data_IF_440514415358
#
_entry.id   IF_440514415358
#
_cell.length_a   1.000
_cell.length_b   1.000
_cell.length_c   1.000
_cell.angle_alpha   90.00
_cell.angle_beta   90.00
_cell.angle_gamma   90.00
#
_symmetry.space_group_name_H-M   'P 1'
#
loop_
_entity.id
_entity.type
_entity.pdbx_description
1 polymer ?
#
# COMPACT_ATOMS: atom_id res chain seq x y z
N UNK A 1 -50.08 1.85 -6.26
CA UNK A 1 -48.41 0.75 -6.12
C UNK A 1 -47.82 0.50 -5.06
N UNK A 2 -48.22 -0.21 -4.24
CA UNK A 2 -47.36 -0.39 -2.64
C UNK A 2 -46.40 0.96 -2.37
N UNK A 3 -46.92 1.86 -1.07
CA UNK A 3 -46.36 2.05 -0.05
C UNK A 3 -47.20 1.28 1.55
N UNK A 4 -45.78 -0.05 1.65
CA UNK A 4 -46.60 -0.53 3.06
C UNK A 4 -45.74 0.09 3.84
N UNK A 5 -46.73 0.23 4.77
CA UNK A 5 -46.73 0.93 6.07
C UNK A 5 -45.82 0.05 6.79
N UNK A 6 -45.28 0.85 7.91
CA UNK A 6 -44.55 0.28 8.87
C UNK A 6 -45.59 -0.13 10.23
N UNK A 7 -45.41 -1.09 10.81
CA UNK A 7 -46.12 -1.31 12.09
C UNK A 7 -45.40 -0.52 13.41
N UNK A 8 -46.03 0.63 13.82
CA UNK A 8 -46.20 0.69 15.39
C UNK A 8 -46.92 -0.41 16.28
N UNK A 9 -45.75 -0.54 17.40
CA UNK A 9 -46.45 -1.48 18.30
C UNK A 9 -45.34 -2.86 18.64
N UNK A 10 -44.04 -2.58 18.81
CA UNK A 10 -43.22 -3.80 19.93
C UNK A 10 -43.68 -3.40 21.13
N UNK A 11 -44.27 -4.27 21.53
CA UNK A 11 -44.71 -5.12 22.97
C UNK A 11 -43.48 -5.62 23.23
N UNK A 12 -42.89 -5.67 24.26
CA UNK A 12 -41.78 -6.76 25.11
C UNK A 12 -42.87 -7.96 25.33
N UNK A 13 -42.68 -9.27 24.52
CA UNK A 13 -43.67 -10.48 25.46
C UNK A 13 -42.94 -10.86 26.63
N UNK A 14 -42.69 -11.84 26.97
CA UNK A 14 -42.63 -12.48 28.21
C UNK A 14 -41.53 -13.20 27.60
N UNK A 15 -39.93 -12.62 27.93
CA UNK A 15 -38.42 -13.08 27.87
C UNK A 15 -38.46 -15.01 28.07
N UNK A 16 -37.96 -15.37 26.66
CA UNK A 16 -38.43 -17.21 27.48
C UNK A 16 -36.59 -17.43 27.16
N UNK A 17 -36.18 -17.68 29.04
CA UNK A 17 -35.54 -18.44 29.28
C UNK A 17 -34.36 -18.38 28.69
N UNK A 18 -33.72 -17.78 28.09
CA UNK A 18 -32.16 -17.01 27.57
C UNK A 18 -31.71 -17.08 28.26
N UNK A 19 -31.91 -15.73 29.14
CA UNK A 19 -30.96 -15.51 30.40
C UNK A 19 -30.28 -16.33 31.42
N UNK A 20 -30.83 -17.47 31.24
CA UNK A 20 -30.58 -18.76 32.12
C UNK A 20 -29.26 -18.86 31.77
N UNK A 21 -29.04 -19.59 29.99
CA UNK A 21 -27.68 -20.39 29.81
C UNK A 21 -26.77 -19.11 29.92
N UNK A 22 -26.56 -18.11 29.38
CA UNK A 22 -25.83 -17.03 29.80
C UNK A 22 -25.02 -16.90 30.72
N UNK A 23 -26.21 -16.74 31.87
CA UNK A 23 -25.70 -17.45 33.38
C UNK A 23 -25.09 -19.02 34.01
N UNK A 24 -25.31 -19.72 33.18
CA UNK A 24 -24.46 -21.20 33.51
C UNK A 24 -23.18 -20.99 33.22
N UNK A 25 -23.06 -20.42 31.50
CA UNK A 25 -21.54 -20.69 31.19
C UNK A 25 -20.49 -19.61 31.66
N UNK A 26 -21.10 -18.76 32.32
CA UNK A 26 -20.66 -17.83 33.55
C UNK A 26 -20.38 -18.70 34.64
N UNK A 27 -21.44 -19.07 34.99
CA UNK A 27 -20.76 -19.95 36.38
C UNK A 27 -20.03 -21.21 36.23
N UNK A 28 -20.19 -21.68 35.59
CA UNK A 28 -19.22 -22.94 34.56
C UNK A 28 -17.69 -22.15 34.58
N UNK A 29 -17.57 -21.25 34.25
CA UNK A 29 -15.87 -20.58 34.06
C UNK A 29 -15.64 -20.22 35.25
N UNK A 30 -16.85 -19.96 36.25
CA UNK A 30 -16.02 -19.50 37.59
C UNK A 30 -15.96 -20.28 38.46
N UNK A 31 -16.75 -21.69 38.28
CA UNK A 31 -16.36 -22.83 38.87
C UNK A 31 -15.58 -23.42 38.58
N UNK A 32 -14.77 -23.59 37.12
CA UNK A 32 -13.20 -24.04 36.99
C UNK A 32 -12.43 -22.68 37.06
N UNK A 33 -12.32 -22.02 37.25
CA UNK A 33 -11.61 -20.63 37.97
C UNK A 33 -11.03 -21.32 39.70
N UNK A 34 -12.22 -20.99 39.95
CA UNK A 34 -12.55 -21.61 40.97
C UNK A 34 -11.64 -22.69 42.00
N UNK A 35 -11.53 -24.18 40.84
CA UNK A 35 -11.17 -25.34 41.17
C UNK A 35 -9.28 -25.40 40.56
N UNK A 36 -9.13 -24.44 39.84
CA UNK A 36 -7.43 -24.12 39.47
C UNK A 36 -6.89 -24.14 40.71
N UNK A 37 -6.03 -24.59 41.39
CA UNK A 37 -4.95 -24.76 42.85
C UNK A 37 -4.26 -23.04 42.38
N UNK A 38 -4.76 -22.43 43.56
CA UNK A 38 -4.12 -21.22 43.42
C UNK A 38 -2.20 -21.29 43.03
N UNK A 39 -1.52 -22.40 43.37
CA UNK A 39 -0.63 -23.03 43.49
C UNK A 39 -0.08 -22.99 41.52
N UNK A 40 -1.14 -23.80 40.66
CA UNK A 40 -1.34 -23.52 39.62
C UNK A 40 -0.83 -21.78 38.89
N UNK A 41 -2.30 -21.24 39.23
CA UNK A 41 -2.27 -19.26 39.08
C UNK A 41 -0.47 -18.83 39.60
N UNK A 42 -0.42 -19.09 40.69
CA UNK A 42 1.24 -18.49 40.89
C UNK A 42 2.47 -18.77 39.86
N UNK A 43 2.23 -20.58 39.60
CA UNK A 43 3.00 -21.00 38.76
C UNK A 43 3.41 -20.08 37.45
N UNK A 44 2.13 -20.17 36.58
CA UNK A 44 1.94 -19.40 35.22
C UNK A 44 2.19 -18.27 35.59
N UNK A 45 2.40 -16.94 36.91
CA UNK A 45 2.94 -16.17 37.02
C UNK A 45 4.22 -16.37 36.98
N UNK A 46 4.65 -17.06 37.69
CA UNK A 46 6.34 -17.25 37.97
C UNK A 46 6.91 -17.46 36.59
N UNK A 47 6.45 -18.04 35.31
CA UNK A 47 6.89 -18.91 34.44
C UNK A 47 6.77 -17.18 33.57
N UNK A 48 5.65 -16.23 33.77
CA UNK A 48 6.01 -15.55 32.84
C UNK A 48 6.50 -14.51 33.09
N UNK A 49 6.97 -14.17 34.40
CA UNK A 49 7.80 -13.48 35.11
C UNK A 49 8.93 -13.98 34.98
N UNK A 50 9.47 -15.03 34.75
CA UNK A 50 10.70 -15.57 34.83
C UNK A 50 11.32 -15.07 32.97
N UNK A 51 10.02 -15.84 31.96
CA UNK A 51 10.33 -15.29 30.28
C UNK A 51 10.48 -13.76 29.96
N UNK A 52 9.74 -13.03 30.41
CA UNK A 52 9.35 -11.81 31.29
C UNK A 52 11.07 -10.77 31.09
N UNK A 53 11.85 -11.73 32.17
CA UNK A 53 12.78 -11.64 32.68
C UNK A 53 13.94 -11.89 31.69
N UNK A 54 13.75 -12.75 31.61
CA UNK A 54 14.93 -13.64 30.29
C UNK A 54 14.59 -12.93 28.83
N UNK A 55 13.64 -12.26 28.37
CA UNK A 55 13.42 -11.97 27.18
C UNK A 55 13.72 -10.24 27.61
N UNK A 56 13.84 -9.47 28.31
CA UNK A 56 14.62 -8.27 29.09
C UNK A 56 15.67 -8.32 28.98
N UNK A 57 16.69 -9.25 29.63
CA UNK A 57 17.72 -9.23 29.67
C UNK A 57 18.28 -10.25 28.08
N UNK A 58 17.79 -10.54 27.27
CA UNK A 58 18.25 -10.91 26.21
C UNK A 58 18.18 -9.89 24.76
N UNK A 59 17.33 -9.62 25.05
CA UNK A 59 16.79 -8.13 24.44
C UNK A 59 17.08 -6.84 24.57
N UNK A 60 18.30 -6.32 25.37
CA UNK A 60 18.30 -5.52 25.90
C UNK A 60 19.46 -4.53 25.06
N UNK A 61 19.14 -4.08 24.34
CA UNK A 61 19.69 -3.21 23.31
C UNK A 61 20.47 -1.76 24.05
N UNK A 62 21.60 -1.81 24.41
CA UNK A 62 21.74 -1.00 24.80
C UNK A 62 22.15 0.04 24.10
N UNK A 63 21.17 1.61 24.24
CA UNK A 63 20.94 2.87 23.59
C UNK A 63 22.66 3.29 23.67
N UNK A 64 22.83 3.71 23.09
CA UNK A 64 24.31 4.86 23.11
C UNK A 64 23.98 6.10 23.64
N UNK A 65 24.69 6.63 24.66
CA UNK A 65 24.64 7.68 25.23
C UNK A 65 24.33 9.08 24.32
N UNK A 66 25.18 8.92 23.00
CA UNK A 66 25.10 10.22 21.78
C UNK A 66 24.49 9.04 20.45
N UNK A 67 23.32 10.29 19.75
CA UNK A 67 23.15 10.29 18.34
C UNK A 67 24.20 9.45 17.73
N UNK A 68 24.52 8.23 17.14
CA UNK A 68 25.23 8.23 16.36
C UNK A 68 25.04 8.76 14.71
N UNK A 69 23.53 8.87 14.40
CA UNK A 69 23.32 9.19 13.63
C UNK A 69 22.56 10.81 13.90
N UNK A 70 24.02 11.54 13.60
CA UNK A 70 22.82 13.27 13.28
C UNK A 70 22.43 13.36 12.11
N UNK A 71 21.57 14.35 12.21
CA UNK A 71 20.47 14.53 11.28
C UNK A 71 20.77 15.21 9.88
N UNK A 72 21.00 14.85 8.69
CA UNK A 72 21.53 15.36 7.85
C UNK A 72 21.49 17.06 7.42
N UNK A 73 20.54 17.23 7.89
CA UNK A 73 20.39 19.26 8.30
C UNK A 73 19.44 19.34 9.75
N UNK A 74 19.73 20.27 9.92
CA UNK A 74 19.53 20.96 11.91
C UNK A 74 18.33 22.11 11.51
N UNK A 75 18.09 22.41 9.90
CA UNK A 75 17.63 23.84 9.83
C UNK A 75 16.93 23.17 8.48
N UNK A 76 15.56 23.66 8.18
CA UNK A 76 14.88 23.78 7.43
C UNK A 76 16.02 24.21 5.87
N UNK A 77 16.08 23.89 4.91
CA UNK A 77 16.96 24.08 3.67
C UNK A 77 15.89 23.56 2.84
N UNK A 78 15.57 24.89 1.84
CA UNK A 78 15.06 24.70 0.53
C UNK A 78 16.25 24.30 -0.04
N UNK A 79 15.66 23.26 -1.58
CA UNK A 79 16.31 22.91 -2.85
C UNK A 79 17.09 24.30 -3.30
N UNK A 80 17.88 24.23 -4.15
CA UNK A 80 18.46 25.37 -5.12
C UNK A 80 18.04 24.73 -6.61
N UNK A 81 17.65 25.52 -6.81
CA UNK A 81 16.58 25.29 -7.94
C UNK A 81 17.54 25.89 -9.52
N UNK A 82 18.76 26.30 -8.90
CA UNK A 82 19.39 26.83 -10.72
C UNK A 82 20.28 25.53 -11.17
N UNK A 83 20.20 24.16 -10.34
CA UNK A 83 20.52 23.15 -11.27
C UNK A 83 19.88 22.70 -12.66
N UNK A 84 20.26 21.75 -13.69
CA UNK A 84 19.00 21.92 -14.64
C UNK A 84 18.36 20.40 -14.02
N UNK A 85 17.34 20.11 -14.39
CA UNK A 85 16.39 18.88 -13.87
C UNK A 85 17.15 17.64 -14.80
N UNK A 86 16.98 16.53 -14.43
CA UNK A 86 17.35 15.70 -15.73
C UNK A 86 15.98 14.75 -16.01
N UNK A 87 15.89 14.11 -17.13
CA UNK A 87 15.02 13.31 -17.56
C UNK A 87 14.70 12.35 -17.13
N UNK A 88 13.43 12.44 -15.89
CA UNK A 88 13.24 12.00 -15.22
C UNK A 88 11.74 11.62 -14.98
N UNK A 89 11.18 10.87 -14.43
CA UNK A 89 9.60 10.67 -13.85
C UNK A 89 9.74 9.79 -12.65
N UNK A 90 8.21 10.03 -11.94
CA UNK A 90 7.84 9.28 -10.81
C UNK A 90 6.58 8.08 -11.48
N UNK A 91 6.77 6.91 -11.37
CA UNK A 91 5.95 5.68 -11.49
C UNK A 91 5.50 4.98 -10.20
N UNK A 92 4.03 4.92 -10.34
CA UNK A 92 3.34 4.68 -9.46
C UNK A 92 2.59 3.34 -9.71
N UNK A 93 2.77 1.99 -9.16
CA UNK A 93 1.30 1.17 -9.69
C UNK A 93 0.51 1.08 -8.84
N UNK A 94 -1.17 1.24 -9.03
CA UNK A 94 -1.86 1.79 -7.69
C UNK A 94 -3.24 0.97 -8.21
N UNK A 95 -4.53 0.40 -7.88
CA UNK A 95 -5.22 0.05 -8.10
C UNK A 95 -6.47 0.87 -7.98
N UNK A 96 -7.45 0.97 -8.36
CA UNK A 96 -8.96 1.82 -8.19
C UNK A 96 -9.09 1.97 -6.77
N UNK A 97 -9.39 0.68 -5.79
CA UNK A 97 -9.66 0.78 -5.05
C UNK A 97 -8.40 1.31 -3.74
N UNK A 98 -7.35 1.95 -4.18
CA UNK A 98 -6.50 2.66 -3.68
C UNK A 98 -6.21 3.96 -3.64
N UNK A 99 -6.76 4.33 -3.93
CA UNK A 99 -7.49 5.88 -4.48
C UNK A 99 -6.65 6.53 -3.31
N UNK A 100 -7.50 6.44 -1.90
CA UNK A 100 -6.86 7.13 -1.05
C UNK A 100 -5.59 7.37 -0.55
N UNK A 101 -5.21 6.16 -0.90
CA UNK A 101 -3.56 5.76 -0.18
C UNK A 101 -2.55 6.15 -1.12
N UNK A 102 -2.76 5.79 -2.72
CA UNK A 102 -2.07 6.87 -3.57
C UNK A 102 -2.30 8.34 -3.11
N UNK A 103 -3.69 8.87 -2.69
CA UNK A 103 -3.60 10.34 -2.54
C UNK A 103 -2.51 11.23 -1.84
N UNK A 104 -3.02 10.21 -0.72
CA UNK A 104 -1.76 10.46 0.65
C UNK A 104 -0.36 10.48 0.36
N UNK A 105 -0.24 9.32 -0.67
CA UNK A 105 1.20 9.58 -1.13
C UNK A 105 1.65 10.94 -2.18
N UNK A 106 0.89 10.90 -2.81
CA UNK A 106 1.21 11.76 -4.23
C UNK A 106 1.02 13.27 -3.26
N UNK A 107 0.44 13.37 -1.95
CA UNK A 107 0.53 14.43 -1.30
C UNK A 107 1.55 15.13 -0.43
N UNK A 108 2.14 13.86 0.19
CA UNK A 108 3.24 13.77 0.66
C UNK A 108 4.13 14.04 -0.41
N UNK A 109 4.39 13.41 -1.63
CA UNK A 109 5.66 13.67 -2.35
C UNK A 109 5.30 15.11 -2.71
N UNK A 110 4.02 15.51 -3.40
CA UNK A 110 4.36 16.98 -3.50
C UNK A 110 4.89 18.34 -1.90
N UNK A 111 4.38 17.93 -0.80
CA UNK A 111 4.76 18.88 0.07
C UNK A 111 6.38 18.39 0.66
N UNK A 112 6.88 17.62 -0.18
CA UNK A 112 8.00 17.16 0.54
C UNK A 112 9.25 17.28 -0.83
N UNK A 113 8.93 17.32 -1.77
CA UNK A 113 9.96 17.25 -3.51
C UNK A 113 9.30 17.72 -3.89
N UNK A 114 8.22 17.34 -5.17
CA UNK A 114 7.57 17.76 -6.48
C UNK A 114 7.02 19.11 -6.41
N UNK A 115 6.81 19.96 -5.28
CA UNK A 115 6.53 21.27 -5.41
C UNK A 115 7.57 22.00 -6.30
N UNK A 116 9.08 21.72 -6.04
CA UNK A 116 10.17 22.62 -6.39
C UNK A 116 9.96 21.91 -7.90
N UNK A 117 10.59 20.83 -8.18
CA UNK A 117 10.55 20.46 -9.42
C UNK A 117 10.04 20.02 -10.37
N UNK A 118 8.75 19.99 -10.18
CA UNK A 118 7.10 19.42 -11.17
C UNK A 118 7.55 18.53 -11.53
N UNK A 119 8.06 17.29 -11.46
CA UNK A 119 8.49 16.08 -12.15
C UNK A 119 6.94 15.49 -12.93
N UNK A 120 7.11 14.80 -13.82
CA UNK A 120 5.77 13.81 -14.22
C UNK A 120 5.60 12.68 -13.57
N UNK A 121 4.43 12.54 -13.45
CA UNK A 121 4.04 11.11 -12.70
C UNK A 121 3.45 10.15 -13.47
N UNK A 122 3.50 8.77 -13.56
CA UNK A 122 2.82 7.97 -14.32
C UNK A 122 2.40 6.83 -13.73
N UNK A 123 1.24 7.20 -13.58
CA UNK A 123 0.28 5.53 -12.61
C UNK A 123 -0.36 4.65 -13.90
N UNK A 124 0.60 2.80 -13.69
CA UNK A 124 -0.37 2.06 -13.79
C UNK A 124 -0.87 1.46 -13.41
N UNK A 125 -1.71 0.80 -13.85
CA UNK A 125 -3.14 -0.15 -13.25
C UNK A 125 -3.14 -1.52 -14.47
N UNK A 126 -3.23 -2.61 -14.07
CA UNK A 126 -3.68 -3.49 -15.15
C UNK A 126 -5.38 -3.84 -15.39
N UNK A 127 -6.24 -2.31 -14.87
CA UNK A 127 -7.56 -2.61 -15.13
C UNK A 127 -7.57 -0.95 -15.71
N UNK A 128 -8.73 -0.87 -16.30
CA UNK A 128 -9.01 0.62 -16.71
C UNK A 128 -9.41 1.80 -15.52
N UNK A 129 -8.90 2.90 -16.06
CA UNK A 129 -9.03 3.77 -14.67
C UNK A 129 -9.75 4.59 -14.20
N UNK A 130 -10.82 4.41 -13.06
CA UNK A 130 -12.26 4.95 -12.87
C UNK A 130 -11.66 6.27 -12.90
N UNK A 131 -12.63 7.42 -13.59
CA UNK A 131 -12.36 9.02 -13.38
C UNK A 131 -12.67 9.64 -12.27
N UNK A 132 -13.12 9.06 -11.09
CA UNK A 132 -12.80 9.81 -9.38
C UNK A 132 -11.56 9.67 -8.89
N UNK A 133 -10.92 8.38 -9.52
CA UNK A 133 -9.87 8.32 -9.27
C UNK A 133 -8.73 9.07 -10.11
N UNK A 134 -8.91 9.01 -11.29
CA UNK A 134 -8.18 10.00 -11.77
C UNK A 134 -8.17 11.90 -11.53
N UNK A 135 -9.52 12.03 -11.27
CA UNK A 135 -9.74 13.31 -10.84
C UNK A 135 -9.50 13.80 -9.39
N UNK A 136 -9.37 12.52 -8.69
CA UNK A 136 -8.84 12.94 -7.25
C UNK A 136 -7.02 13.16 -7.03
N UNK A 137 -6.67 12.37 -8.00
CA UNK A 137 -5.00 12.58 -8.28
C UNK A 137 -4.97 13.76 -8.93
N UNK A 138 -5.51 14.11 -9.87
CA UNK A 138 -4.99 15.32 -10.52
C UNK A 138 -5.61 17.14 -9.80
N UNK A 139 -6.22 16.42 -8.74
CA UNK A 139 -6.73 17.93 -7.77
C UNK A 139 -5.70 18.36 -6.66
N UNK A 140 -4.80 16.76 -6.55
CA UNK A 140 -3.78 16.36 -5.49
C UNK A 140 -1.96 17.04 -5.78
N UNK A 141 -2.31 17.23 -7.01
CA UNK A 141 -0.44 18.01 -7.42
C UNK A 141 -0.62 18.50 -8.88
N UNK A 142 0.18 19.55 -9.05
CA UNK A 142 0.50 20.67 -9.71
C UNK A 142 1.21 20.11 -10.82
N UNK A 143 1.59 18.92 -10.80
CA UNK A 143 2.60 18.14 -11.89
C UNK A 143 1.47 17.17 -12.96
N UNK A 144 2.20 17.29 -14.10
CA UNK A 144 2.03 16.58 -15.06
C UNK A 144 1.66 15.20 -14.60
N UNK A 145 0.11 14.38 -14.44
CA UNK A 145 0.14 13.20 -14.66
C UNK A 145 -1.00 12.27 -15.80
N UNK A 146 0.07 11.13 -16.04
CA UNK A 146 -0.66 10.64 -17.04
C UNK A 146 -1.03 8.69 -16.21
N UNK A 147 -2.37 8.14 -17.07
CA UNK A 147 -2.45 7.23 -16.17
C UNK A 147 -2.54 6.43 -17.34
N UNK A 148 -1.88 4.94 -16.99
CA UNK A 148 -1.23 3.80 -18.23
C UNK A 148 -2.32 2.60 -17.67
N UNK A 149 -2.88 1.73 -18.69
CA UNK A 149 -2.99 0.61 -18.18
C UNK A 149 -2.21 -0.58 -19.13
N UNK A 150 -1.73 -1.74 -17.71
CA UNK A 150 -0.69 -2.51 -18.03
C UNK A 150 -1.46 -3.60 -19.38
N UNK A 151 -0.89 -3.45 -20.55
CA UNK A 151 -1.79 -4.35 -21.55
C UNK A 151 -1.60 -5.92 -20.87
N UNK A 152 -2.96 -6.78 -20.96
CA UNK A 152 -3.24 -8.00 -20.55
C UNK A 152 -2.14 -9.08 -21.47
N UNK A 153 -1.49 -8.81 -22.23
CA UNK A 153 -0.54 -9.60 -23.04
C UNK A 153 0.99 -9.79 -22.24
N UNK A 154 1.20 -8.68 -21.65
CA UNK A 154 2.79 -8.60 -20.58
C UNK A 154 2.00 -8.73 -19.15
N UNK A 155 0.44 -8.20 -18.61
CA UNK A 155 0.14 -9.35 -17.86
C UNK A 155 -0.59 -10.06 -16.73
N UNK A 156 -0.05 -11.02 -16.34
CA UNK A 156 -0.46 -12.41 -15.60
C UNK A 156 0.65 -13.60 -16.46
N UNK A 157 -0.21 -14.58 -16.53
CA UNK A 157 1.31 -15.62 -16.69
C UNK A 157 1.27 -15.68 -17.99
N UNK A 158 2.68 -15.75 -18.63
CA UNK A 158 3.22 -15.85 -20.23
C UNK A 158 3.19 -16.93 -21.03
N UNK A 159 3.00 -17.21 -22.10
CA UNK A 159 3.13 -17.73 -22.86
C UNK A 159 3.86 -18.80 -22.81
N UNK A 160 3.31 -19.67 -22.82
CA UNK A 160 4.47 -21.65 -22.62
C UNK A 160 4.53 -21.58 -21.39
N UNK A 161 3.70 -20.79 -20.03
CA UNK A 161 3.47 -21.24 -18.63
C UNK A 161 2.19 -22.02 -18.63
N UNK A 162 2.24 -23.18 -17.28
CA UNK A 162 0.94 -23.58 -17.47
C UNK A 162 0.35 -22.81 -16.14
N UNK A 163 -0.76 -22.48 -16.58
CA UNK A 163 -1.34 -21.60 -15.27
C UNK A 163 -1.92 -22.43 -14.21
N UNK A 164 -2.45 -23.83 -14.19
CA UNK A 164 -2.78 -24.56 -13.82
C UNK A 164 -1.37 -24.79 -12.81
N UNK A 165 -0.47 -25.17 -12.92
CA UNK A 165 0.71 -25.64 -12.29
C UNK A 165 0.61 -24.20 -11.23
N UNK A 166 0.85 -23.42 -12.62
CA UNK A 166 1.31 -21.26 -11.58
C UNK A 166 0.25 -21.55 -10.10
N UNK A 167 -1.01 -21.76 -10.71
CA UNK A 167 -1.94 -21.46 -9.40
C UNK A 167 -1.55 -22.65 -8.25
N UNK A 168 -1.64 -23.83 -8.47
CA UNK A 168 -1.27 -24.99 -7.83
C UNK A 168 0.28 -24.34 -6.87
N UNK A 169 1.34 -23.72 -7.22
CA UNK A 169 2.30 -23.38 -6.55
C UNK A 169 1.71 -22.33 -5.28
N UNK A 170 0.93 -21.32 -6.18
CA UNK A 170 0.32 -20.07 -5.37
C UNK A 170 -0.07 -20.46 -4.31
N UNK A 171 -0.70 -21.18 -4.11
CA UNK A 171 -1.61 -21.89 -2.92
C UNK A 171 -0.58 -22.93 -1.89
N UNK A 172 -0.01 -23.33 -2.71
CA UNK A 172 1.32 -23.94 -1.42
C UNK A 172 2.09 -22.68 -0.92
N UNK A 173 2.28 -22.04 -1.74
CA UNK A 173 3.23 -20.61 -0.56
C UNK A 173 2.39 -19.99 0.44
N UNK A 174 1.03 -19.99 0.29
CA UNK A 174 -0.56 -19.73 0.72
C UNK A 174 -0.42 -20.47 2.40
N UNK A 175 -0.42 -22.16 1.89
CA UNK A 175 -0.07 -23.24 2.85
C UNK A 175 0.84 -22.72 3.62
N UNK A 176 2.02 -22.71 3.14
CA UNK A 176 3.45 -22.51 3.84
C UNK A 176 3.67 -20.76 4.58
N UNK A 177 2.28 -20.16 4.31
CA UNK A 177 2.74 -18.85 5.06
C UNK A 177 3.59 -17.82 4.56
N UNK A 178 4.07 -17.97 3.27
CA UNK A 178 4.76 -16.86 2.85
C UNK A 178 3.98 -15.69 2.58
N UNK A 179 4.76 -14.69 3.08
CA UNK A 179 3.69 -13.12 3.22
C UNK A 179 4.10 -12.96 1.55
N UNK A 180 2.44 -12.87 1.25
CA UNK A 180 1.83 -12.57 -0.60
C UNK A 180 1.82 -13.39 -1.27
N UNK A 181 2.38 -14.63 -0.60
CA UNK A 181 2.42 -15.63 -1.98
C UNK A 181 1.47 -16.29 -2.25
N UNK A 182 -0.02 -16.33 -1.56
CA UNK A 182 -0.74 -16.62 -2.34
C UNK A 182 -1.92 -15.44 -3.18
N UNK A 183 -0.93 -14.18 -3.06
CA UNK A 183 -1.96 -13.44 -3.96
C UNK A 183 -1.56 -13.20 -5.47
N UNK A 184 -2.51 -13.87 -6.16
CA UNK A 184 -2.23 -13.89 -7.78
C UNK A 184 -1.20 -12.83 -8.24
N UNK A 185 -2.40 -11.44 -7.94
CA UNK A 185 -1.75 -10.36 -9.08
C UNK A 185 -0.36 -9.87 -7.96
N UNK A 186 0.17 -10.28 -7.37
CA UNK A 186 1.63 -9.79 -6.38
C UNK A 186 2.59 -10.20 -6.96
N UNK A 187 2.34 -12.11 -7.76
CA UNK A 187 3.47 -12.03 -9.00
C UNK A 187 3.72 -11.47 -10.06
N UNK A 188 2.57 -11.31 -10.91
CA UNK A 188 2.89 -10.29 -11.98
C UNK A 188 3.35 -8.70 -11.78
N UNK A 189 2.76 -8.50 -10.46
CA UNK A 189 3.67 -7.32 -10.14
C UNK A 189 5.11 -6.74 -9.86
N UNK A 190 5.74 -8.26 -9.33
CA UNK A 190 7.03 -8.12 -9.09
C UNK A 190 8.02 -8.55 -10.33
N UNK A 191 7.12 -9.28 -11.43
CA UNK A 191 7.70 -9.71 -12.76
C UNK A 191 7.69 -8.48 -13.60
N UNK A 192 6.12 -7.17 -13.61
CA UNK A 192 6.66 -6.30 -14.38
C UNK A 192 8.18 -5.40 -13.35
N UNK A 193 8.08 -5.14 -12.02
CA UNK A 193 8.84 -4.32 -11.55
C UNK A 193 10.42 -4.59 -12.11
N UNK A 194 10.46 -6.14 -12.28
CA UNK A 194 11.80 -7.06 -12.33
C UNK A 194 12.45 -6.80 -13.82
N UNK A 195 11.82 -6.28 -14.55
CA UNK A 195 11.66 -5.76 -15.93
C UNK A 195 11.30 -7.47 -16.52
N UNK A 196 10.60 -7.23 -18.26
CA UNK A 196 10.20 -8.79 -18.71
C UNK A 196 11.71 -8.66 -19.93
N UNK A 197 11.73 -9.63 -19.59
CA UNK A 197 13.12 -10.17 -20.18
C UNK A 197 11.92 -10.97 -21.22
N UNK A 198 11.13 -10.31 -22.70
CA UNK A 198 10.20 -10.66 -23.11
C UNK A 198 11.30 -10.74 -24.67
N UNK A 199 10.93 -11.78 -25.95
CA UNK A 199 11.25 -11.20 -27.03
C UNK A 199 11.03 -10.07 -28.04
N UNK A 200 11.77 -9.77 -28.59
CA UNK A 200 11.47 -8.43 -29.72
C UNK A 200 10.71 -8.71 -30.03
N UNK A 201 9.15 -8.34 -30.12
CA UNK A 201 8.20 -8.28 -31.23
C UNK A 201 6.90 -6.77 -31.03
N UNK A 202 6.53 -6.62 -29.80
CA UNK A 202 6.03 -5.42 -29.31
C UNK A 202 6.38 -4.46 -28.15
N UNK A 203 7.28 -3.43 -28.68
CA UNK A 203 7.29 -2.24 -27.74
C UNK A 203 6.28 -1.92 -27.77
N UNK A 204 5.97 -1.47 -26.44
CA UNK A 204 4.58 -0.66 -25.98
C UNK A 204 4.51 0.53 -27.03
N UNK A 205 3.91 0.23 -28.30
CA UNK A 205 3.68 1.22 -29.62
C UNK A 205 3.02 2.67 -28.67
N UNK A 206 3.85 3.44 -27.98
CA UNK A 206 2.86 4.69 -28.12
C UNK A 206 3.18 5.75 -29.13
N UNK A 207 2.63 4.90 -30.22
CA UNK A 207 2.75 6.45 -31.82
C UNK A 207 3.18 5.81 -33.36
N UNK A 208 2.18 5.39 -33.55
CA UNK A 208 2.43 5.80 -35.26
C UNK A 208 3.85 5.46 -36.25
N UNK A 209 3.69 4.55 -37.09
CA UNK A 209 3.81 4.78 -38.59
C UNK A 209 5.18 4.34 -39.38
N UNK A 210 5.04 3.50 -39.77
CA UNK A 210 6.74 3.13 -41.40
C UNK A 210 7.86 3.09 -41.33
N UNK A 211 8.47 2.06 -41.19
CA UNK A 211 9.38 1.27 -42.24
C UNK A 211 10.83 1.46 -41.24
N UNK A 212 11.53 0.29 -41.58
CA UNK A 212 12.26 -0.76 -40.94
C UNK A 212 13.65 0.46 -40.46
N UNK A 213 14.48 0.40 -39.35
CA UNK A 213 15.87 -0.08 -39.68
C UNK A 213 16.16 -0.51 -37.89
N UNK A 214 17.22 -1.24 -37.76
CA UNK A 214 16.80 -1.63 -36.24
C UNK A 214 18.53 -0.48 -35.77
N UNK A 215 17.71 0.52 -34.92
CA UNK A 215 18.51 1.51 -34.50
C UNK A 215 18.48 1.29 -32.60
N UNK A 216 19.59 1.38 -32.18
CA UNK A 216 20.03 1.07 -30.74
C UNK A 216 18.80 2.47 -30.06
N UNK A 217 17.76 1.92 -29.27
CA UNK A 217 16.54 2.56 -28.25
C UNK A 217 17.04 3.58 -27.79
N UNK A 218 16.54 4.77 -27.96
CA UNK A 218 16.53 6.13 -27.35
C UNK A 218 15.75 6.23 -26.19
N UNK A 219 16.70 6.97 -25.11
CA UNK A 219 15.71 6.71 -23.70
C UNK A 219 14.08 7.29 -23.85
N UNK A 220 13.29 7.05 -23.42
CA UNK A 220 12.26 7.36 -23.41
C UNK A 220 12.13 9.06 -23.21
N UNK A 221 11.35 9.47 -24.59
CA UNK A 221 11.74 11.35 -24.68
C UNK A 221 10.17 11.59 -24.04
N UNK A 222 10.07 12.26 -22.91
CA UNK A 222 8.62 12.92 -22.95
C UNK A 222 8.32 14.08 -23.48
N UNK A 223 7.16 13.90 -23.79
CA UNK A 223 6.67 15.21 -24.72
C UNK A 223 6.59 16.64 -24.05
N UNK A 224 7.44 17.65 -24.79
CA UNK A 224 7.94 18.65 -24.17
C UNK A 224 6.57 19.81 -24.02
N UNK A 225 5.89 19.44 -23.05
CA UNK A 225 4.17 20.09 -22.80
C UNK A 225 4.49 21.61 -22.64
N UNK A 226 4.16 22.79 -22.45
CA UNK A 226 4.21 24.05 -21.74
C UNK A 226 3.68 23.76 -20.38
N UNK A 227 4.45 24.66 -19.55
CA UNK A 227 3.92 24.44 -17.90
C UNK A 227 2.91 24.92 -17.98
N UNK A 228 1.83 24.51 -16.94
CA UNK A 228 0.91 25.17 -16.37
C UNK A 228 1.78 25.98 -15.24
N UNK A 229 0.98 27.24 -14.91
CA UNK A 229 1.40 27.95 -13.98
C UNK A 229 1.04 26.90 -12.45
N UNK A 230 2.25 26.39 -11.42
CA UNK A 230 2.74 26.34 -10.10
C UNK A 230 0.96 26.76 -9.28
N UNK A 231 0.18 26.49 -8.68
CA UNK A 231 -0.50 26.31 -7.69
C UNK A 231 -0.17 26.94 -6.80
N UNK A 232 0.18 28.26 -6.03
CA UNK A 232 0.66 28.87 -4.59
C UNK A 232 0.38 27.75 -3.73
N UNK A 233 1.76 26.74 -3.11
CA UNK A 233 1.66 26.10 -2.27
C UNK A 233 1.91 26.98 -0.32
N UNK A 234 0.91 26.45 0.08
CA UNK A 234 1.08 26.60 1.61
C UNK A 234 1.95 27.14 2.26
N UNK A 235 2.51 28.13 3.05
CA UNK A 235 4.26 28.38 3.46
C UNK A 235 4.16 27.06 4.65
N UNK A 236 5.09 26.37 4.33
CA UNK A 236 6.05 25.33 5.60
C UNK A 236 6.25 26.02 6.54
N UNK A 237 5.89 25.70 7.79
CA UNK A 237 5.97 26.55 9.17
C UNK A 237 7.13 25.56 9.36
N UNK A 238 8.30 26.24 9.71
CA UNK A 238 10.01 25.59 9.68
C UNK A 238 10.02 25.82 11.17
N UNK A 239 8.91 26.40 12.24
CA UNK A 239 9.09 26.73 13.56
C UNK A 239 8.58 25.83 14.08
N UNK A 240 9.43 24.50 14.22
CA UNK A 240 8.84 23.14 14.88
C UNK A 240 9.09 23.74 16.65
N UNK A 241 7.53 23.85 16.86
CA UNK A 241 7.09 23.78 18.30
C UNK A 241 6.16 22.75 18.03
N UNK A 242 7.17 21.60 18.14
CA UNK A 242 5.89 20.13 19.03
C UNK A 242 5.28 20.03 20.01
#
# INVERSE_FOLDING_TARGET
MLLRSFPEKWSPGPWPRTVAVFRTYSLHAQRLLRRLPLRFILLVFLLAITESYLHRRSFSVHRPSTPLDPPFATSCREPDLSAPRENAVFVMMARNSEREQAQHTIISLEQHFNRWFTYPIIFFNDEEWEQEFIDTIRGSTSANVSFEVIPPEVWGFPEGMDADAARAAIKEQEERKVFHGGEEGYHPMCRFYSGERGSSTNTLNLGGGGGGSVSRSRPFRAPSLPLLPSLPSPPFDCTGTR
#
